data_IF_726915996288
#
_entry.id   IF_726915996288
#
_cell.length_a   1.000
_cell.length_b   1.000
_cell.length_c   1.000
_cell.angle_alpha   90.00
_cell.angle_beta   90.00
_cell.angle_gamma   90.00
#
_symmetry.space_group_name_H-M   'P 1'
#
loop_
_entity.id
_entity.type
_entity.pdbx_description
1 polymer ?
#
# COMPACT_ATOMS: atom_id res chain seq x y z
N UNK A 1 -17.21 30.59 -10.39
CA UNK A 1 -16.26 29.42 -9.57
C UNK A 1 -17.21 28.04 -9.51
N UNK A 2 -16.64 27.04 -9.73
CA UNK A 2 -18.04 25.98 -9.07
C UNK A 2 -18.01 25.80 -8.28
N UNK A 3 -19.07 24.99 -7.56
CA UNK A 3 -18.64 24.26 -6.11
C UNK A 3 -17.08 23.52 -5.76
N UNK A 4 -17.37 22.95 -6.66
CA UNK A 4 -16.06 21.51 -7.06
C UNK A 4 -14.61 21.92 -7.27
N UNK A 5 -14.56 23.39 -7.87
CA UNK A 5 -13.03 23.77 -7.94
C UNK A 5 -12.93 24.29 -7.06
N UNK A 6 -13.98 25.35 -5.97
CA UNK A 6 -13.93 25.76 -5.07
C UNK A 6 -13.43 24.97 -3.52
N UNK A 7 -13.97 23.48 -3.68
CA UNK A 7 -13.44 22.87 -2.88
C UNK A 7 -12.14 21.69 -3.02
N UNK A 8 -11.85 22.19 -4.28
CA UNK A 8 -10.30 21.37 -4.61
C UNK A 8 -9.40 22.54 -4.35
N UNK A 9 -9.57 23.75 -4.26
CA UNK A 9 -8.74 24.81 -3.46
C UNK A 9 -8.52 24.73 -2.62
N UNK A 10 -9.47 24.88 -1.81
CA UNK A 10 -9.36 24.89 -0.33
C UNK A 10 -8.79 23.19 0.05
N UNK A 11 -8.94 21.86 -0.25
CA UNK A 11 -8.70 21.26 -0.19
C UNK A 11 -7.16 20.86 0.15
N UNK A 12 -6.47 21.59 -1.19
CA UNK A 12 -5.04 22.04 -1.50
C UNK A 12 -4.53 23.04 -0.45
N UNK A 13 -5.02 23.59 -0.09
CA UNK A 13 -3.95 24.94 0.71
C UNK A 13 -4.44 24.14 2.10
N UNK A 14 -5.26 22.70 2.45
CA UNK A 14 -5.16 22.40 3.69
C UNK A 14 -4.26 21.45 3.60
N UNK A 15 -3.94 20.99 2.30
CA UNK A 15 -2.71 19.53 2.38
C UNK A 15 -1.43 20.39 2.47
N UNK A 16 -0.97 21.61 2.20
CA UNK A 16 0.14 22.31 1.88
C UNK A 16 0.15 23.27 3.28
N UNK A 17 -0.69 22.99 4.56
CA UNK A 17 -0.97 22.90 5.79
C UNK A 17 -1.03 25.16 5.59
N UNK A 18 -1.71 25.68 4.92
CA UNK A 18 -2.22 26.45 4.66
C UNK A 18 -3.02 27.41 5.69
N UNK A 19 -2.67 28.25 6.03
CA UNK A 19 -3.49 28.86 7.24
C UNK A 19 -5.09 29.15 6.28
N UNK A 20 -6.09 28.22 7.31
CA UNK A 20 -7.35 28.57 6.46
C UNK A 20 -8.09 28.80 7.96
N UNK A 21 -8.52 29.99 8.31
CA UNK A 21 -8.98 30.48 9.60
C UNK A 21 -10.47 30.17 9.73
N UNK A 22 -11.29 29.85 9.35
CA UNK A 22 -12.25 29.00 9.12
C UNK A 22 -13.29 28.62 8.57
N UNK A 23 -13.53 27.33 8.31
CA UNK A 23 -14.33 26.38 7.68
C UNK A 23 -15.82 26.14 8.14
N UNK A 24 -16.73 26.66 6.96
CA UNK A 24 -18.05 26.56 7.47
C UNK A 24 -18.51 24.73 7.57
N UNK A 25 -19.25 24.65 8.39
CA UNK A 25 -20.09 23.21 8.66
C UNK A 25 -20.50 23.01 7.04
N UNK A 26 -20.58 23.77 5.99
CA UNK A 26 -20.64 23.43 4.84
C UNK A 26 -19.16 22.50 3.76
N UNK A 27 -18.75 23.46 4.24
CA UNK A 27 -17.33 23.62 3.45
C UNK A 27 -16.38 22.20 4.19
N UNK A 28 -16.72 21.89 5.17
CA UNK A 28 -16.49 20.29 5.78
C UNK A 28 -17.04 19.43 5.66
N UNK A 29 -18.32 19.10 5.67
CA UNK A 29 -19.02 18.13 4.75
C UNK A 29 -18.69 17.82 3.35
N UNK A 30 -18.32 19.39 2.39
CA UNK A 30 -17.79 19.43 0.67
C UNK A 30 -16.58 18.53 1.00
N UNK A 31 -15.65 19.37 1.50
CA UNK A 31 -14.27 18.50 1.80
C UNK A 31 -14.51 17.33 2.47
N UNK A 32 -15.03 16.57 3.34
CA UNK A 32 -14.84 15.03 3.66
C UNK A 32 -15.35 14.03 2.44
N UNK A 33 -16.46 14.80 1.75
CA UNK A 33 -17.07 14.28 0.53
C UNK A 33 -15.71 13.92 -0.77
N UNK A 34 -15.16 15.01 -1.08
CA UNK A 34 -13.90 15.41 -1.38
C UNK A 34 -12.76 14.10 -1.04
N UNK A 35 -12.13 14.06 -0.63
CA UNK A 35 -11.54 13.49 0.75
C UNK A 35 -11.92 11.92 0.11
N UNK A 36 -13.33 11.43 0.51
CA UNK A 36 -13.61 9.93 0.46
C UNK A 36 -13.53 9.76 -0.80
N UNK A 37 -14.00 10.79 -2.09
CA UNK A 37 -13.72 10.21 -3.48
C UNK A 37 -12.22 10.26 -3.97
N UNK A 38 -11.52 10.95 -3.14
CA UNK A 38 -9.64 10.53 -3.64
C UNK A 38 -9.38 9.88 -2.89
N UNK A 39 -9.84 9.16 -1.95
CA UNK A 39 -9.50 8.09 -1.36
C UNK A 39 -10.21 6.73 -1.60
N UNK A 40 -11.30 6.88 -2.27
CA UNK A 40 -11.86 5.73 -3.13
C UNK A 40 -10.74 5.25 -4.54
N UNK A 41 -10.25 6.35 -5.13
CA UNK A 41 -9.59 6.49 -6.63
C UNK A 41 -8.01 6.36 -6.08
N UNK A 42 -7.74 6.23 -5.28
CA UNK A 42 -6.22 6.02 -4.30
C UNK A 42 -6.55 4.22 -4.49
N UNK A 43 -7.53 3.68 -3.71
CA UNK A 43 -7.60 2.68 -3.29
C UNK A 43 -7.54 1.43 -4.73
N UNK A 44 -8.63 2.01 -5.84
CA UNK A 44 -8.98 1.46 -7.03
C UNK A 44 -7.53 1.61 -7.44
N UNK A 45 -6.40 2.21 -7.80
CA UNK A 45 -5.59 2.40 -8.52
C UNK A 45 -4.40 1.53 -7.49
N UNK A 46 -4.36 1.43 -6.59
CA UNK A 46 -3.48 0.50 -5.59
C UNK A 46 -4.04 -0.84 -6.03
N UNK A 47 -5.12 -1.16 -6.07
CA UNK A 47 -5.75 -2.62 -6.37
C UNK A 47 -5.46 -3.42 -8.19
N UNK A 48 -5.34 -2.08 -8.89
CA UNK A 48 -4.78 -2.31 -10.55
C UNK A 48 -3.52 -2.47 -10.27
N UNK A 49 -2.49 -1.97 -9.17
CA UNK A 49 -1.28 -2.08 -9.42
C UNK A 49 -0.85 -3.83 -8.70
N UNK A 50 -1.31 -3.66 -8.07
CA UNK A 50 -1.64 -5.11 -7.56
C UNK A 50 -1.57 -6.36 -8.20
N UNK A 51 -2.86 -6.42 -9.16
CA UNK A 51 -3.59 -7.24 -9.91
C UNK A 51 -2.08 -7.15 -11.32
N UNK A 52 -1.62 -6.24 -11.38
CA UNK A 52 -0.56 -5.75 -12.80
C UNK A 52 0.75 -6.92 -12.12
N UNK A 53 1.30 -6.42 -10.78
CA UNK A 53 2.07 -6.70 -10.38
C UNK A 53 2.14 -8.52 -10.30
N UNK A 54 0.99 -9.42 -9.73
CA UNK A 54 0.39 -11.02 -9.77
C UNK A 54 1.09 -10.83 -11.09
N UNK A 55 0.10 -10.20 -12.00
CA UNK A 55 0.40 -11.09 -13.36
C UNK A 55 1.49 -10.95 -14.16
N UNK A 56 2.54 -10.51 -13.41
CA UNK A 56 3.58 -9.98 -14.31
C UNK A 56 4.49 -10.94 -13.42
N UNK A 57 4.25 -11.62 -12.09
CA UNK A 57 5.43 -12.18 -11.54
C UNK A 57 4.64 -14.03 -12.38
N UNK A 58 6.46 -14.22 -12.83
CA UNK A 58 6.15 -15.07 -13.75
C UNK A 58 5.85 -16.87 -12.57
N UNK A 59 4.49 -17.17 -13.30
CA UNK A 59 4.77 -18.55 -12.69
C UNK A 59 5.66 -19.45 -12.61
N UNK A 60 5.99 -19.76 -11.51
CA UNK A 60 6.99 -21.20 -11.01
C UNK A 60 6.31 -22.06 -11.53
N UNK A 61 6.46 -21.81 -12.57
CA UNK A 61 6.29 -23.69 -13.39
C UNK A 61 6.95 -24.30 -12.63
N UNK A 62 6.36 -25.56 -11.84
CA UNK A 62 7.64 -26.10 -10.96
C UNK A 62 8.34 -26.73 -12.14
N UNK A 63 9.61 -26.28 -12.00
CA UNK A 63 10.55 -26.74 -12.52
C UNK A 63 10.79 -28.03 -11.98
N UNK A 64 10.86 -29.05 -13.25
CA UNK A 64 10.91 -30.53 -13.09
C UNK A 64 12.58 -30.89 -12.93
N UNK A 65 13.15 -30.35 -12.02
CA UNK A 65 14.53 -30.06 -11.61
C UNK A 65 14.60 -31.32 -10.71
N UNK A 66 14.57 -32.34 -11.09
CA UNK A 66 15.30 -33.91 -10.89
C UNK A 66 16.28 -33.48 -10.36
N UNK A 67 16.71 -33.45 -9.21
CA UNK A 67 17.89 -33.39 -8.22
C UNK A 67 18.49 -34.68 -8.52
N UNK A 68 19.31 -34.93 -8.75
CA UNK A 68 20.12 -36.25 -9.11
C UNK A 68 20.35 -36.97 -7.66
N UNK A 69 19.69 -38.12 -7.09
CA UNK A 69 19.39 -38.17 -5.79
C UNK A 69 21.13 -38.74 -5.36
N UNK A 70 21.56 -38.10 -4.58
CA UNK A 70 22.71 -38.00 -3.78
C UNK A 70 22.19 -38.37 -2.00
N UNK A 71 21.77 -38.83 -1.40
CA UNK A 71 22.11 -39.41 0.02
C UNK A 71 23.16 -38.68 0.88
N UNK A 72 22.56 -37.61 1.59
CA UNK A 72 23.29 -37.53 2.46
C UNK A 72 22.22 -37.01 3.92
N UNK A 73 22.20 -37.20 5.18
CA UNK A 73 21.46 -37.36 6.10
C UNK A 73 21.18 -36.19 6.76
N UNK A 74 19.76 -36.09 7.58
CA UNK A 74 19.22 -34.98 7.84
C UNK A 74 20.27 -34.01 8.99
N UNK A 75 20.10 -32.87 8.86
CA UNK A 75 20.49 -31.81 9.52
C UNK A 75 19.53 -31.39 10.51
N UNK A 76 20.67 -31.50 11.81
CA UNK A 76 19.59 -30.75 13.51
C UNK A 76 20.17 -29.55 12.89
N UNK A 77 18.92 -28.48 12.28
CA UNK A 77 18.94 -27.34 13.12
C UNK A 77 18.93 -26.65 14.34
N UNK A 78 19.53 -26.36 14.90
CA UNK A 78 19.13 -25.95 16.15
C UNK A 78 20.28 -24.54 16.54
N UNK A 79 19.70 -23.21 16.84
CA UNK A 79 19.86 -22.35 17.19
C UNK A 79 20.04 -21.72 18.56
N UNK A 80 20.04 -23.23 19.16
CA UNK A 80 20.33 -22.64 20.80
C UNK A 80 21.66 -22.44 21.85
N UNK A 81 22.17 -22.30 20.43
CA UNK A 81 23.94 -22.69 21.30
C UNK A 81 23.75 -21.03 21.24
N UNK A 82 23.15 -20.13 21.17
CA UNK A 82 23.84 -18.37 21.11
C UNK A 82 23.55 -17.53 22.41
N UNK A 83 22.82 -18.59 23.27
CA UNK A 83 22.46 -17.90 24.80
C UNK A 83 23.10 -18.57 25.75
N UNK A 84 24.65 -18.77 25.90
CA UNK A 84 25.15 -19.00 26.84
C UNK A 84 26.62 -18.47 26.90
N UNK A 85 27.16 -17.22 26.72
CA UNK A 85 28.34 -16.59 27.32
C UNK A 85 27.98 -15.04 27.34
N UNK A 86 27.79 -14.57 29.00
CA UNK A 86 27.93 -13.10 29.15
C UNK A 86 28.21 -13.73 30.80
#
# INVERSE_FOLDING_TARGET
MNEEKEMEILFNLLVEGKNITELTAREIQSLLKLSNTKIAKVHERKEKINQQHQSSQPQNSPSNFKFPNKNVNPLPNSMDDLINDM
#
